data_IF_959559081823
#
_entry.id   IF_959559081823
#
_cell.length_a   1.000
_cell.length_b   1.000
_cell.length_c   1.000
_cell.angle_alpha   90.00
_cell.angle_beta   90.00
_cell.angle_gamma   90.00
#
_symmetry.space_group_name_H-M   'P 1'
#
loop_
_entity.id
_entity.type
_entity.pdbx_description
1 polymer ?
#
# COMPACT_ATOMS: atom_id res chain seq x y z
N UNK A 1 -5.86 -2.51 -18.77
CA UNK A 1 -5.24 -2.21 -17.25
C UNK A 1 -3.36 -1.36 -17.43
N UNK A 2 -3.36 -0.48 -16.76
CA UNK A 2 -2.04 -0.14 -16.90
C UNK A 2 -1.57 -0.68 -15.61
N UNK A 3 0.20 -1.15 -15.99
CA UNK A 3 0.66 -1.83 -14.37
C UNK A 3 2.06 -1.01 -14.78
N UNK A 4 3.00 -1.56 -13.48
CA UNK A 4 4.23 -0.90 -13.68
C UNK A 4 5.63 -1.30 -14.07
N UNK A 5 5.12 -2.62 -15.25
CA UNK A 5 6.06 -3.25 -15.82
C UNK A 5 7.32 -2.67 -16.70
N UNK A 6 6.24 -1.73 -17.29
CA UNK A 6 7.09 -1.19 -18.64
C UNK A 6 7.12 0.58 -18.90
N UNK A 7 7.00 1.07 -17.54
CA UNK A 7 7.24 2.63 -16.97
C UNK A 7 8.20 2.30 -16.41
N UNK A 8 8.79 3.62 -16.65
CA UNK A 8 10.10 4.02 -15.53
C UNK A 8 9.67 5.13 -15.06
N UNK A 9 9.95 5.21 -13.67
CA UNK A 9 9.52 5.76 -12.25
C UNK A 9 10.74 6.77 -11.63
N UNK A 10 12.09 6.86 -12.68
CA UNK A 10 12.96 7.46 -11.95
C UNK A 10 12.52 8.99 -11.37
N UNK A 11 13.00 9.54 -10.75
CA UNK A 11 13.17 10.81 -9.71
C UNK A 11 11.52 11.05 -9.69
N UNK A 12 10.86 10.60 -9.99
CA UNK A 12 9.38 10.29 -9.43
C UNK A 12 9.02 9.94 -7.64
N UNK A 13 7.73 10.46 -7.12
CA UNK A 13 7.88 10.43 -5.45
C UNK A 13 6.42 9.19 -6.05
N UNK A 14 6.48 8.19 -5.54
CA UNK A 14 5.76 6.79 -5.86
C UNK A 14 4.32 6.43 -4.56
N UNK A 15 3.46 7.08 -4.77
CA UNK A 15 2.82 6.70 -4.07
C UNK A 15 2.35 5.27 -3.76
N UNK A 16 2.38 4.15 -2.74
CA UNK A 16 1.97 2.78 -2.92
C UNK A 16 1.39 2.32 -1.98
N UNK A 17 0.02 1.83 -2.44
CA UNK A 17 -0.88 1.22 -1.19
C UNK A 17 -0.27 0.00 -1.47
N UNK A 18 0.02 -0.71 -0.36
CA UNK A 18 0.44 -2.07 0.09
C UNK A 18 -0.42 -2.94 1.03
N UNK A 19 -0.97 -3.84 1.31
CA UNK A 19 -1.68 -4.91 2.21
C UNK A 19 -0.63 -5.03 3.57
N UNK A 20 -0.07 -4.51 4.37
CA UNK A 20 0.47 -4.69 5.68
C UNK A 20 -0.35 -4.74 6.84
N UNK A 21 -1.97 -5.56 6.59
CA UNK A 21 -2.09 -5.87 7.60
C UNK A 21 -2.02 -7.50 8.03
N UNK A 22 -0.69 -7.51 8.89
CA UNK A 22 0.20 -8.85 8.87
C UNK A 22 -0.63 -8.89 10.66
N UNK A 23 -0.30 -10.41 10.88
CA UNK A 23 -0.74 -10.34 12.61
C UNK A 23 0.16 -9.85 13.09
N UNK A 24 0.18 -9.46 14.34
CA UNK A 24 1.07 -8.62 15.22
C UNK A 24 0.85 -9.38 16.69
N UNK A 25 1.51 -9.42 17.52
CA UNK A 25 2.00 -10.30 18.62
C UNK A 25 2.57 -9.44 19.47
N UNK A 26 2.21 -8.80 20.94
CA UNK A 26 3.30 -8.12 21.55
C UNK A 26 4.15 -7.30 20.55
N UNK A 27 4.08 -6.75 19.97
CA UNK A 27 5.03 -5.82 18.81
C UNK A 27 5.53 -6.88 17.69
N UNK A 28 5.33 -7.94 17.98
CA UNK A 28 6.43 -9.01 16.53
C UNK A 28 5.20 -9.34 15.96
N UNK A 29 5.76 -9.41 14.59
CA UNK A 29 5.10 -9.53 13.53
C UNK A 29 5.00 -11.34 13.21
N UNK A 30 4.29 -12.09 13.19
CA UNK A 30 4.23 -13.55 13.04
C UNK A 30 4.28 -14.29 12.21
N UNK A 31 3.41 -13.81 10.71
CA UNK A 31 3.75 -13.92 9.53
C UNK A 31 3.91 -12.91 8.97
N UNK A 32 4.48 -12.96 7.75
CA UNK A 32 5.48 -11.08 7.37
C UNK A 32 5.12 -11.48 5.37
N UNK A 33 4.15 -12.56 5.17
CA UNK A 33 3.86 -13.07 3.81
C UNK A 33 3.73 -11.73 3.26
N UNK A 34 2.18 -11.22 3.84
CA UNK A 34 2.34 -10.04 2.84
C UNK A 34 3.08 -8.95 2.77
N UNK A 35 3.76 -9.09 3.45
CA UNK A 35 5.08 -7.86 3.72
C UNK A 35 5.63 -7.91 2.07
N UNK A 36 6.34 -9.36 2.41
CA UNK A 36 6.91 -10.06 0.94
C UNK A 36 6.30 -10.24 -0.40
N UNK A 37 5.12 -10.14 -0.10
CA UNK A 37 4.16 -9.96 -1.84
C UNK A 37 4.31 -8.59 -1.99
N UNK A 38 4.55 -7.69 -1.39
CA UNK A 38 4.55 -5.92 -2.14
C UNK A 38 5.86 -5.79 -2.33
N UNK A 39 7.13 -6.91 -1.77
CA UNK A 39 8.68 -6.21 -2.26
C UNK A 39 8.75 -6.26 -3.63
N UNK A 40 8.25 -7.26 -4.52
CA UNK A 40 8.92 -6.98 -6.33
C UNK A 40 8.31 -5.82 -6.56
N UNK A 41 6.92 -5.23 -6.06
CA UNK A 41 6.38 -3.77 -6.41
C UNK A 41 7.79 -2.62 -5.81
N UNK A 42 8.22 -2.74 -4.81
CA UNK A 42 9.04 -2.13 -4.17
C UNK A 42 10.26 -1.75 -4.67
N UNK A 43 10.86 -3.30 -5.12
CA UNK A 43 12.35 -2.88 -5.75
C UNK A 43 12.36 -2.62 -7.08
N UNK A 44 11.37 -2.57 -7.64
CA UNK A 44 11.11 -2.54 -8.96
C UNK A 44 11.03 -0.86 -9.41
N UNK A 45 10.56 -0.22 -8.47
CA UNK A 45 10.17 1.14 -8.18
C UNK A 45 11.37 1.84 -7.71
N UNK A 46 12.67 1.32 -7.06
CA UNK A 46 13.54 2.12 -6.40
C UNK A 46 14.90 1.62 -7.26
N UNK A 47 14.45 0.74 -8.25
CA UNK A 47 15.56 0.19 -8.99
C UNK A 47 15.50 1.17 -10.52
N UNK A 48 14.28 1.45 -10.71
CA UNK A 48 14.09 2.56 -11.32
C UNK A 48 14.50 4.32 -11.20
N UNK A 49 14.78 4.08 -9.78
CA UNK A 49 15.38 5.18 -8.82
C UNK A 49 14.20 6.42 -8.91
N UNK A 50 13.36 6.01 -8.09
CA UNK A 50 11.53 6.95 -7.89
C UNK A 50 12.53 6.72 -5.98
N UNK A 51 11.68 7.70 -5.80
CA UNK A 51 11.39 7.66 -4.12
C UNK A 51 10.11 6.94 -3.82
N UNK A 52 9.88 6.49 -3.31
CA UNK A 52 8.78 5.56 -2.24
C UNK A 52 8.37 5.52 -1.52
N UNK A 53 6.71 5.96 -1.39
CA UNK A 53 6.08 6.37 -0.19
C UNK A 53 4.91 4.90 0.13
N UNK A 54 4.78 4.42 1.26
CA UNK A 54 4.54 3.15 1.19
C UNK A 54 3.61 3.73 2.22
N UNK A 55 1.95 3.10 1.97
CA UNK A 55 0.50 2.93 2.56
C UNK A 55 0.44 1.78 3.21
N UNK A 56 -0.31 2.19 4.35
CA UNK A 56 -1.06 0.64 4.61
C UNK A 56 -2.32 0.61 5.82
N UNK A 57 -2.63 -0.02 6.14
CA UNK A 57 -3.53 -0.50 7.36
C UNK A 57 -2.80 -1.27 8.13
N UNK A 58 -3.71 -1.19 9.69
CA UNK A 58 -3.34 -2.70 10.48
C UNK A 58 -4.36 -2.64 11.30
N UNK A 59 -5.29 -4.21 10.97
CA UNK A 59 -6.15 -4.04 12.06
C UNK A 59 -7.56 -3.02 12.10
N UNK A 60 -8.20 -2.82 13.08
CA UNK A 60 -9.15 -2.27 13.17
C UNK A 60 -9.22 -0.79 14.17
N UNK A 61 -8.75 0.13 14.05
CA UNK A 61 -8.39 1.13 15.00
C UNK A 61 -9.57 1.78 15.26
N UNK A 62 -9.95 2.57 16.02
CA UNK A 62 -11.49 3.71 16.45
C UNK A 62 -11.43 4.75 15.47
N UNK A 63 -9.77 5.25 14.72
CA UNK A 63 -9.98 6.35 14.12
C UNK A 63 -9.83 7.65 14.68
N UNK A 64 -9.81 7.67 15.78
CA UNK A 64 -10.08 8.81 16.63
C UNK A 64 -8.11 9.30 17.08
N UNK A 65 -6.80 8.37 16.22
CA UNK A 65 -5.44 8.97 16.23
C UNK A 65 -4.58 7.79 16.39
N UNK A 66 -3.42 8.18 17.13
CA UNK A 66 -2.85 6.95 17.24
C UNK A 66 -3.39 6.21 18.39
N UNK A 67 -3.10 4.50 17.79
CA UNK A 67 -3.10 3.38 19.09
C UNK A 67 -2.19 2.61 18.83
N UNK A 68 -1.08 2.27 19.73
CA UNK A 68 -0.15 1.80 19.89
C UNK A 68 -0.48 0.35 19.17
N UNK A 69 -1.44 -0.57 19.92
CA UNK A 69 -1.35 -2.17 19.23
C UNK A 69 -1.73 -1.84 17.36
N UNK A 70 -1.81 -0.73 17.17
CA UNK A 70 -2.23 -0.71 15.43
C UNK A 70 -1.27 -0.03 14.91
N UNK A 71 -0.16 0.87 15.29
CA UNK A 71 1.12 0.98 14.91
C UNK A 71 1.57 0.16 13.82
N UNK A 72 2.00 0.97 12.48
CA UNK A 72 3.09 0.19 11.54
C UNK A 72 4.26 0.39 11.89
N UNK A 73 5.01 0.73 13.01
CA UNK A 73 6.52 0.79 13.41
C UNK A 73 6.91 -0.61 12.99
N UNK A 74 6.39 -2.26 13.52
CA UNK A 74 7.12 -3.11 13.28
C UNK A 74 6.78 -3.52 12.04
N UNK A 75 6.30 -3.22 11.55
CA UNK A 75 5.82 -3.22 9.66
C UNK A 75 6.96 -2.04 9.17
N UNK A 76 7.71 -1.47 10.16
CA UNK A 76 8.81 -0.21 9.05
C UNK A 76 9.92 -1.33 8.93
N UNK A 77 10.03 -1.37 10.34
CA UNK A 77 11.17 -2.80 11.09
C UNK A 77 11.41 -3.88 10.21
N UNK A 78 10.49 -4.22 9.98
CA UNK A 78 10.52 -5.68 9.40
C UNK A 78 10.55 -5.61 7.37
N UNK A 79 10.03 -4.24 7.41
CA UNK A 79 10.46 -3.87 5.58
C UNK A 79 11.88 -3.54 5.45
N UNK A 80 12.58 -2.53 6.36
CA UNK A 80 14.33 -2.29 6.49
C UNK A 80 15.07 -3.65 6.19
N UNK A 81 14.53 -4.87 7.08
CA UNK A 81 15.52 -5.92 7.15
C UNK A 81 15.36 -7.04 5.63
N UNK A 82 14.13 -6.69 5.17
CA UNK A 82 13.58 -7.33 3.94
C UNK A 82 14.12 -6.60 2.58
N UNK A 83 14.46 -5.01 2.80
CA UNK A 83 14.83 -4.44 2.10
C UNK A 83 16.04 -4.24 1.79
N UNK A 84 17.17 -4.86 2.72
CA UNK A 84 18.37 -4.70 3.46
C UNK A 84 18.59 -2.96 2.99
N UNK A 85 17.31 -2.12 3.47
CA UNK A 85 17.92 -0.53 3.05
C UNK A 85 17.31 -0.26 4.36
N UNK A 86 17.37 1.18 4.91
CA UNK A 86 17.04 2.36 5.50
C UNK A 86 15.17 2.32 5.46
N UNK A 87 14.04 2.35 5.86
CA UNK A 87 12.69 2.84 5.68
C UNK A 87 12.26 3.80 7.04
N UNK A 88 12.26 5.67 6.34
CA UNK A 88 12.11 6.15 7.24
C UNK A 88 10.60 5.97 7.74
N UNK A 89 10.23 5.84 8.87
CA UNK A 89 9.31 5.58 9.64
C UNK A 89 9.09 7.01 10.68
N UNK A 90 7.39 7.33 10.87
CA UNK A 90 7.11 8.47 12.08
C UNK A 90 6.23 7.95 12.62
N UNK A 91 5.58 8.16 13.63
CA UNK A 91 4.58 7.61 14.42
C UNK A 91 3.54 8.76 14.49
N UNK A 92 4.03 9.94 13.69
CA UNK A 92 3.28 10.91 13.26
C UNK A 92 2.16 10.79 12.90
N UNK A 93 0.63 10.97 13.28
CA UNK A 93 -0.71 10.43 12.21
C UNK A 93 -1.08 11.94 11.40
N UNK A 94 -0.37 12.31 10.51
CA UNK A 94 -0.62 13.27 9.00
C UNK A 94 -0.63 14.68 9.69
N UNK A 95 0.78 15.17 9.90
CA UNK A 95 0.68 16.44 10.54
C UNK A 95 1.96 16.76 9.34
N UNK A 96 2.50 18.05 9.74
CA UNK A 96 2.94 18.81 8.37
C UNK A 96 4.82 17.61 9.01
N UNK A 97 4.86 17.30 10.08
CA UNK A 97 6.12 16.17 9.70
C UNK A 97 5.99 15.43 8.83
N UNK A 98 4.88 14.17 8.85
CA UNK A 98 4.25 13.28 8.01
C UNK A 98 4.91 14.30 6.25
N UNK A 99 4.58 15.54 6.05
CA UNK A 99 4.49 16.26 4.97
C UNK A 99 6.01 16.42 4.34
N UNK A 100 6.81 17.47 5.82
CA UNK A 100 8.07 17.00 5.34
C UNK A 100 8.43 15.97 5.00
N UNK A 101 9.04 14.47 5.50
CA UNK A 101 9.38 13.66 5.24
C UNK A 101 8.69 13.25 4.15
N UNK A 102 7.74 13.65 3.86
CA UNK A 102 7.46 12.88 2.15
C UNK A 102 8.10 13.98 1.11
N UNK A 103 8.47 15.38 1.38
CA UNK A 103 8.65 16.31 0.91
C UNK A 103 9.96 16.05 0.62
N UNK A 104 11.18 16.00 1.76
CA UNK A 104 12.48 15.77 1.23
C UNK A 104 13.01 14.14 1.12
N UNK A 105 12.28 13.53 1.17
CA UNK A 105 12.35 11.88 0.59
C UNK A 105 13.23 12.15 -0.84
N UNK A 106 14.19 11.63 -0.77
CA UNK A 106 15.42 11.55 -1.46
C UNK A 106 14.99 10.33 -2.45
N UNK A 107 15.50 10.06 -3.95
CA UNK A 107 15.71 8.81 -5.20
C UNK A 107 16.13 8.17 -4.67
N UNK A 108 15.88 6.46 -4.45
CA UNK A 108 16.25 5.12 -3.64
C UNK A 108 15.50 5.15 -2.40
N UNK A 109 15.06 6.39 -1.13
CA UNK A 109 14.50 6.24 -0.24
C UNK A 109 13.01 5.73 -0.20
N UNK A 110 13.04 5.06 1.19
CA UNK A 110 12.05 4.72 1.22
C UNK A 110 10.71 5.41 2.42
N UNK A 111 10.31 5.91 2.40
CA UNK A 111 9.42 6.05 3.48
C UNK A 111 7.50 5.50 3.88
N UNK A 112 7.74 4.83 4.84
CA UNK A 112 6.36 4.29 5.14
C UNK A 112 5.36 4.99 6.25
N UNK A 113 4.21 5.68 5.79
CA UNK A 113 3.67 6.26 6.28
C UNK A 113 2.96 5.62 7.93
N UNK A 114 1.89 6.11 8.97
CA UNK A 114 1.54 5.52 9.84
C UNK A 114 -0.05 4.88 9.24
N UNK A 115 -0.07 3.78 10.14
CA UNK A 115 -1.46 3.25 10.12
C UNK A 115 -3.26 4.55 9.48
N UNK A 116 -3.41 4.05 8.05
CA UNK A 116 -4.24 5.47 7.54
C UNK A 116 -5.65 4.71 8.04
N UNK A 117 -5.85 3.76 8.84
CA UNK A 117 -7.04 4.17 9.51
C UNK A 117 -6.86 4.90 10.64
N UNK A 118 -6.10 4.97 11.70
CA UNK A 118 -6.21 6.11 12.55
C UNK A 118 -6.49 7.76 12.41
N UNK A 119 -7.02 7.67 10.60
CA UNK A 119 -8.14 8.87 10.29
C UNK A 119 -9.42 8.40 10.27
N UNK A 120 -10.63 8.21 10.90
CA UNK A 120 -11.78 8.04 10.13
C UNK A 120 -12.24 8.45 8.78
N UNK A 121 -11.56 9.08 8.65
CA UNK A 121 -12.25 9.40 7.13
C UNK A 121 -11.45 8.29 5.93
N UNK A 122 -10.58 7.77 6.37
CA UNK A 122 -10.22 6.81 5.62
C UNK A 122 -11.02 6.03 5.10
N UNK A 123 -12.00 4.88 5.77
CA UNK A 123 -12.87 3.77 5.69
C UNK A 123 -14.17 4.64 5.22
N UNK A 124 -14.05 6.22 4.93
CA UNK A 124 -15.49 6.58 4.60
C UNK A 124 -15.32 7.10 3.07
N UNK A 125 -14.03 6.59 2.73
CA UNK A 125 -13.66 7.48 0.95
C UNK A 125 -13.92 9.06 1.30
N UNK A 126 -13.40 9.46 2.50
CA UNK A 126 -13.15 10.81 2.67
C UNK A 126 -11.78 11.38 0.92
N UNK A 127 -12.74 12.49 0.42
CA UNK A 127 -12.19 13.06 -0.34
C UNK A 127 -10.59 14.28 -0.11
N UNK A 128 -11.34 14.68 1.24
CA UNK A 128 -10.57 15.64 1.64
C UNK A 128 -8.93 14.77 2.16
N UNK A 129 -9.23 13.97 2.86
CA UNK A 129 -7.88 13.09 3.49
C UNK A 129 -7.20 12.24 1.83
N UNK A 130 -7.76 11.95 0.89
CA UNK A 130 -7.57 11.26 -0.44
C UNK A 130 -6.62 12.59 -1.22
N UNK A 131 -7.06 13.73 -0.86
CA UNK A 131 -6.35 14.69 -1.41
C UNK A 131 -5.12 14.93 -0.86
N UNK A 132 -5.02 15.28 0.54
CA UNK A 132 -4.28 14.84 1.40
C UNK A 132 -3.12 14.10 1.06
N UNK A 133 -3.25 12.79 0.63
CA UNK A 133 -2.61 11.56 1.05
C UNK A 133 -1.90 12.02 -1.01
N UNK A 134 -3.00 12.17 -2.00
CA UNK A 134 -1.88 12.89 -3.20
C UNK A 134 -1.15 13.99 -3.11
N UNK A 135 -1.85 14.45 -2.39
CA UNK A 135 -0.45 15.84 -2.75
C UNK A 135 1.26 15.58 -1.83
N UNK A 136 1.52 14.13 -1.45
CA UNK A 136 2.19 13.67 -0.91
C UNK A 136 3.30 12.81 -2.12
N UNK A 137 2.67 12.88 -3.09
CA UNK A 137 3.23 12.01 -4.53
C UNK A 137 3.26 12.34 -5.84
N UNK A 138 3.30 11.90 -6.91
CA UNK A 138 3.30 12.59 -8.28
C UNK A 138 2.65 11.27 -9.22
N UNK A 139 2.95 10.38 -8.89
CA UNK A 139 2.31 8.61 -9.06
C UNK A 139 1.87 8.40 -8.23
N UNK A 140 1.02 7.49 -7.97
CA UNK A 140 0.12 6.23 -7.51
C UNK A 140 0.41 4.62 -7.81
N UNK A 141 0.14 4.12 -6.78
CA UNK A 141 0.36 2.33 -7.60
C UNK A 141 -0.33 1.68 -6.59
N UNK A 142 -1.30 1.18 -6.93
CA UNK A 142 -2.42 0.15 -5.76
C UNK A 142 -2.02 -1.13 -6.19
N UNK A 143 -1.11 -1.49 -4.84
CA UNK A 143 -0.64 -3.15 -4.74
C UNK A 143 -1.43 -4.06 -3.95
N UNK A 144 -2.55 -3.34 -3.22
CA UNK A 144 -3.37 -3.97 -2.67
C UNK A 144 -4.61 -4.86 -2.72
N UNK A 145 -4.50 -5.79 -3.39
CA UNK A 145 -5.44 -6.30 -3.63
C UNK A 145 -6.87 -6.85 -2.87
N UNK A 146 -5.91 -7.39 -1.83
CA UNK A 146 -6.94 -7.69 -0.52
C UNK A 146 -8.02 -6.95 0.17
N UNK A 147 -7.99 -4.97 -0.53
CA UNK A 147 -8.49 -4.24 -0.13
C UNK A 147 -9.11 -3.55 -1.36
N UNK A 148 -8.85 -3.60 -2.37
CA UNK A 148 -9.48 -3.01 -3.70
C UNK A 148 -11.03 -3.50 -3.60
N UNK A 149 -11.56 -4.04 -3.12
CA UNK A 149 -12.66 -4.06 -3.13
C UNK A 149 -13.64 -3.21 -2.26
N UNK A 150 -12.90 -2.09 -1.42
CA UNK A 150 -13.74 -1.11 -0.48
C UNK A 150 -13.34 0.64 -1.63
N UNK A 151 -14.45 1.13 -1.18
CA UNK A 151 -14.13 2.32 -1.63
C UNK A 151 -13.93 3.31 -0.15
N UNK A 152 -12.60 3.07 0.08
CA UNK A 152 -11.77 3.97 0.93
C UNK A 152 -10.93 5.43 0.33
N UNK A 153 -10.36 6.04 0.78
CA UNK A 153 -9.61 7.30 0.77
C UNK A 153 -7.84 6.67 0.04
N UNK A 154 -7.64 5.99 0.60
CA UNK A 154 -6.69 5.57 -0.21
C UNK A 154 -6.36 4.44 -1.10
N UNK A 155 -7.44 3.84 -1.44
CA UNK A 155 -7.67 2.71 -1.97
C UNK A 155 -8.30 3.16 -3.91
N UNK A 156 -9.35 4.06 -3.82
CA UNK A 156 -10.68 4.17 -4.73
C UNK A 156 -10.30 5.61 -5.09
N UNK A 157 -10.40 6.32 -3.67
CA UNK A 157 -11.01 7.98 -4.20
C UNK A 157 -9.61 8.92 -4.36
N UNK A 158 -8.57 8.02 -4.01
CA UNK A 158 -7.19 9.01 -4.31
C UNK A 158 -6.66 8.56 -5.52
N UNK A 159 -7.61 7.55 -6.26
CA UNK A 159 -7.08 7.33 -7.83
C UNK A 159 -8.24 8.45 -8.42
N UNK A 160 -8.66 9.39 -8.36
CA UNK A 160 -9.05 10.45 -8.77
C UNK A 160 -8.17 12.00 -8.95
N UNK A 161 -7.32 11.89 -8.82
CA UNK A 161 -6.00 12.94 -8.15
C UNK A 161 -4.98 12.37 -9.43
N UNK A 162 -4.96 11.60 -9.66
CA UNK A 162 -4.21 10.58 -10.91
C UNK A 162 -4.37 9.87 -11.87
N UNK A 163 -4.84 11.09 -13.30
CA UNK A 163 -5.79 10.80 -13.85
C UNK A 163 -4.84 9.98 -14.63
N UNK A 164 -3.42 9.88 -15.42
CA UNK A 164 -2.71 9.65 -16.14
C UNK A 164 -1.91 8.55 -15.56
N UNK A 165 -1.41 9.08 -14.46
CA UNK A 165 -0.28 8.16 -13.76
C UNK A 165 -0.65 6.99 -12.51
N UNK A 166 -1.68 6.64 -12.58
CA UNK A 166 -2.29 5.49 -11.59
C UNK A 166 -1.74 4.11 -12.73
N UNK A 167 -1.21 3.27 -11.39
CA UNK A 167 -0.54 1.65 -11.68
C UNK A 167 -0.80 0.76 -10.56
N UNK A 168 -1.47 -0.71 -11.45
CA UNK A 168 -1.19 -1.27 -10.82
C UNK A 168 -0.10 -1.97 -10.46
N UNK A 169 0.43 -2.40 -9.33
CA UNK A 169 1.21 -3.27 -8.57
C UNK A 169 1.64 -4.73 -9.20
N UNK A 170 2.66 -5.34 -9.14
CA UNK A 170 2.70 -6.81 -9.63
C UNK A 170 1.76 -7.59 -8.74
N UNK A 171 1.25 -7.59 -7.43
CA UNK A 171 0.62 -8.59 -6.89
C UNK A 171 -1.03 -8.15 -7.33
N UNK A 172 -1.15 -6.81 -7.67
CA UNK A 172 -2.51 -6.28 -8.17
C UNK A 172 -2.87 -6.94 -9.64
N UNK A 173 -1.45 -6.55 -10.20
CA UNK A 173 -2.07 -7.20 -11.86
C UNK A 173 -1.79 -8.90 -12.01
N UNK A 174 -1.12 -9.72 -10.78
CA UNK A 174 -0.93 -11.01 -10.84
C UNK A 174 -3.05 -11.40 -10.52
N UNK A 175 -3.23 -10.94 -9.51
CA UNK A 175 -4.65 -11.71 -9.13
C UNK A 175 -5.97 -10.80 -9.90
N UNK A 176 -5.45 -9.80 -10.47
CA UNK A 176 -6.23 -9.85 -11.63
C UNK A 176 -6.64 -10.91 -12.69
N UNK A 177 -5.63 -10.90 -13.39
CA UNK A 177 -4.90 -12.26 -14.17
C UNK A 177 -5.65 -13.46 -14.07
N UNK A 178 -5.34 -13.47 -13.10
CA UNK A 178 -5.72 -15.18 -12.42
C UNK A 178 -7.30 -15.02 -12.52
N UNK A 179 -7.78 -13.87 -11.34
CA UNK A 179 -9.26 -14.09 -11.62
C UNK A 179 -9.98 -13.91 -13.02
N UNK A 180 -9.26 -13.26 -14.02
CA UNK A 180 -9.80 -13.04 -15.42
C UNK A 180 -9.97 -14.45 -16.25
N UNK A 181 -9.12 -15.00 -16.12
CA UNK A 181 -8.36 -16.63 -16.29
C UNK A 181 -9.45 -17.67 -15.79
N UNK A 182 -9.85 -17.67 -14.25
CA UNK A 182 -10.77 -18.21 -13.57
C UNK A 182 -12.19 -18.03 -14.46
N UNK A 183 -12.44 -16.57 -14.82
CA UNK A 183 -13.99 -16.45 -15.12
C UNK A 183 -14.21 -16.26 -16.31
N UNK A 184 -13.31 -16.50 -17.47
CA UNK A 184 -13.25 -16.36 -18.94
C UNK A 184 -12.76 -17.59 -19.83
N UNK A 185 -11.85 -18.42 -18.76
CA UNK A 185 -11.00 -19.57 -19.54
C UNK A 185 -10.80 -20.49 -18.75
N UNK A 186 -11.95 -20.43 -17.76
CA UNK A 186 -11.46 -22.08 -17.17
C UNK A 186 -11.63 -23.09 -18.04
N UNK A 187 -10.77 -24.40 -17.57
CA UNK A 187 -10.90 -25.51 -18.94
C UNK A 187 -11.95 -26.42 -18.02
N UNK A 188 -12.15 -26.58 -18.89
CA UNK A 188 -13.48 -27.62 -18.03
C UNK A 188 -13.31 -29.57 -18.08
N UNK A 189 -13.85 -30.04 -17.10
CA UNK A 189 -14.68 -29.21 -16.20
C UNK A 189 -14.14 -28.32 -14.87
N UNK A 190 -14.85 -27.78 -14.52
CA UNK A 190 -14.56 -26.67 -13.81
C UNK A 190 -14.97 -26.82 -12.43
N UNK A 191 -14.38 -27.27 -11.55
CA UNK A 191 -15.16 -27.16 -9.80
C UNK A 191 -14.42 -25.92 -9.15
N UNK A 192 -15.65 -25.73 -8.27
CA UNK A 192 -15.50 -24.77 -7.12
C UNK A 192 -15.38 -25.22 -5.80
N UNK A 193 -14.87 -25.44 -4.84
CA UNK A 193 -14.41 -25.65 -3.45
C UNK A 193 -14.55 -24.93 -2.91
N UNK A 194 -16.14 -24.62 -2.26
CA UNK A 194 -16.30 -23.82 -0.95
C UNK A 194 -16.45 -23.85 0.35
N UNK A 195 -15.86 -23.50 1.24
CA UNK A 195 -15.85 -24.18 2.73
C UNK A 195 -15.80 -22.50 3.60
N UNK A 196 -15.63 -22.95 4.69
CA UNK A 196 -15.55 -21.75 5.79
C UNK A 196 -16.65 -22.36 7.27
N UNK A 197 -16.59 -21.45 8.33
CA UNK A 197 -16.83 -21.35 9.58
C UNK A 197 -18.40 -20.45 9.32
N UNK A 198 -18.43 -19.57 8.23
CA UNK A 198 -19.32 -18.97 7.48
C UNK A 198 -19.27 -18.65 6.13
#
# INVERSE_FOLDING_TARGET
>A
MKTIKDVNFKDKKVLVRCDFNVPVKEGVITDDTRIRESLPTIEKLLADGASVILMSHLGRPAGTGFEAEYSLAPVAQRLSELLGRKVLFSNDVFTEVTVSMARDLKPGEVLLLENLRFIKGETKGDEGFASYLASLGNVYVNDAFGTAHRAHSSTAIIAKFFPNDKYFGFLMAHEITNLEKLLHSAEHPYTAVIGGSK
#
